data_IF_662484217868
#
_entry.id   IF_662484217868
#
_cell.length_a   1.000
_cell.length_b   1.000
_cell.length_c   1.000
_cell.angle_alpha   90.00
_cell.angle_beta   90.00
_cell.angle_gamma   90.00
#
_symmetry.space_group_name_H-M   'P 1'
#
loop_
_entity.id
_entity.type
_entity.pdbx_description
1 polymer ?
#
# COMPACT_ATOMS: atom_id res chain seq x y z
N UNK A 1 -5.40 -13.04 -10.58
CA UNK A 1 -4.74 -12.42 -11.33
C UNK A 1 -3.71 -11.63 -10.65
N UNK A 2 -2.43 -11.78 -10.88
CA UNK A 2 -0.88 -11.35 -10.55
C UNK A 2 -0.84 -9.85 -10.75
N UNK A 3 -0.73 -9.20 -9.65
CA UNK A 3 -0.42 -7.80 -9.70
C UNK A 3 1.03 -8.15 -10.15
N UNK A 4 0.78 -6.30 -11.02
CA UNK A 4 2.32 -6.22 -11.59
C UNK A 4 3.24 -5.81 -10.75
N UNK A 5 4.17 -5.90 -10.90
CA UNK A 5 5.51 -5.46 -10.16
C UNK A 5 5.98 -4.16 -10.30
N UNK A 6 6.80 -3.20 -9.62
CA UNK A 6 6.79 -2.05 -10.12
C UNK A 6 7.50 -1.65 -11.72
N UNK A 7 8.73 -2.48 -11.93
CA UNK A 7 9.29 -2.55 -12.90
C UNK A 7 8.08 -2.52 -14.30
N UNK A 8 7.25 -4.24 -13.98
CA UNK A 8 6.46 -4.25 -15.07
C UNK A 8 5.16 -3.26 -15.36
N UNK A 9 5.02 -2.47 -14.17
CA UNK A 9 4.07 -1.51 -14.54
C UNK A 9 4.59 -0.40 -15.32
N UNK A 10 5.93 0.22 -14.96
CA UNK A 10 6.65 1.42 -15.02
C UNK A 10 7.21 1.04 -17.08
N UNK A 11 7.12 -0.52 -17.06
CA UNK A 11 7.73 -0.28 -18.52
C UNK A 11 6.11 -1.10 -19.55
N UNK A 12 5.11 -0.78 -19.24
CA UNK A 12 4.08 -1.51 -19.71
C UNK A 12 3.75 -0.26 -20.43
N UNK A 13 2.99 -0.91 -21.98
CA UNK A 13 2.83 -0.12 -22.93
C UNK A 13 1.62 0.63 -23.24
N UNK A 14 0.72 -0.01 -22.34
CA UNK A 14 -0.69 0.47 -21.76
C UNK A 14 -0.55 1.66 -20.97
N UNK A 15 0.12 1.64 -19.91
CA UNK A 15 0.20 2.15 -19.29
C UNK A 15 0.99 3.96 -19.15
N UNK A 16 2.23 3.42 -20.30
CA UNK A 16 2.82 4.24 -20.63
C UNK A 16 1.94 5.38 -21.76
N UNK A 17 1.15 4.59 -22.78
CA UNK A 17 -0.11 5.70 -23.82
C UNK A 17 -0.86 6.46 -22.95
N UNK A 18 -1.15 5.92 -21.57
CA UNK A 18 -2.04 6.53 -20.66
C UNK A 18 -1.58 7.80 -20.38
N UNK A 19 0.18 7.73 -19.39
CA UNK A 19 0.69 8.37 -19.13
C UNK A 19 0.96 9.56 -19.71
N UNK A 20 1.00 9.05 -21.21
CA UNK A 20 1.46 10.48 -21.97
C UNK A 20 0.51 10.89 -22.80
N UNK A 21 -0.91 10.18 -22.49
CA UNK A 21 -2.36 11.43 -22.78
C UNK A 21 -2.52 12.15 -21.80
N UNK A 22 -2.15 12.15 -20.56
CA UNK A 22 -2.17 12.45 -19.39
C UNK A 22 -1.54 13.63 -19.01
N UNK A 23 0.18 13.47 -19.99
CA UNK A 23 0.86 14.09 -19.06
C UNK A 23 1.54 14.12 -18.63
N UNK A 24 1.82 13.13 -18.03
CA UNK A 24 2.73 12.14 -16.51
C UNK A 24 3.60 12.07 -16.64
N UNK A 25 4.92 12.70 -16.24
CA UNK A 25 5.81 11.92 -16.53
C UNK A 25 6.51 10.66 -15.56
N UNK A 26 6.38 9.63 -16.42
CA UNK A 26 7.35 7.65 -15.68
C UNK A 26 7.76 8.44 -14.58
N UNK A 27 8.24 9.10 -14.47
CA UNK A 27 9.15 9.12 -12.97
C UNK A 27 8.30 9.69 -11.80
N UNK A 28 7.55 11.03 -12.12
CA UNK A 28 6.55 10.87 -11.01
C UNK A 28 5.65 9.59 -10.71
N UNK A 29 4.77 9.16 -12.00
CA UNK A 29 4.27 7.88 -11.94
C UNK A 29 4.91 6.54 -11.00
N UNK A 30 6.19 6.43 -11.06
CA UNK A 30 7.28 5.45 -10.60
C UNK A 30 6.97 6.06 -9.29
N UNK A 31 7.22 7.27 -8.84
CA UNK A 31 7.21 7.94 -7.49
C UNK A 31 6.10 7.92 -6.73
N UNK A 32 5.06 7.87 -7.46
CA UNK A 32 3.09 7.59 -7.04
C UNK A 32 2.91 5.91 -6.70
N UNK A 33 3.16 5.17 -7.45
CA UNK A 33 3.40 4.28 -7.02
C UNK A 33 4.19 3.34 -5.60
N UNK A 34 5.71 4.55 -5.53
CA UNK A 34 6.08 3.86 -4.09
C UNK A 34 6.22 4.27 -3.33
N UNK A 35 5.62 5.55 -3.25
CA UNK A 35 4.35 6.33 -2.09
C UNK A 35 3.08 5.59 -1.43
N UNK A 36 2.51 5.02 -3.04
CA UNK A 36 1.30 4.56 -2.35
C UNK A 36 1.66 3.46 -1.97
N UNK A 37 2.46 2.41 -2.08
CA UNK A 37 2.90 1.31 -1.65
C UNK A 37 3.50 1.02 0.05
N UNK A 38 4.30 2.19 0.38
CA UNK A 38 4.73 2.49 1.46
C UNK A 38 3.15 3.18 2.61
N UNK A 39 2.50 3.68 2.12
CA UNK A 39 1.16 3.88 2.46
C UNK A 39 0.34 2.89 2.86
N UNK A 40 -0.08 1.70 2.02
CA UNK A 40 -0.73 0.64 1.90
C UNK A 40 -0.20 -0.30 3.00
N UNK A 41 1.10 -0.25 3.17
CA UNK A 41 2.21 -0.95 4.07
C UNK A 41 2.18 -0.48 5.61
N UNK A 42 2.15 1.09 5.90
CA UNK A 42 1.87 1.45 7.04
C UNK A 42 0.44 1.66 7.67
N UNK A 43 -0.75 1.79 6.58
CA UNK A 43 -1.57 1.49 7.08
C UNK A 43 -2.42 -0.26 7.44
N UNK A 44 -1.59 -1.00 7.05
CA UNK A 44 -1.59 -2.48 7.10
C UNK A 44 -0.92 -2.37 8.68
N UNK A 45 0.49 -2.49 9.52
CA UNK A 45 0.91 -2.25 10.12
C UNK A 45 -0.04 -1.53 11.27
N UNK A 46 -0.79 -0.38 10.87
CA UNK A 46 -1.26 0.44 11.83
C UNK A 46 -2.54 -0.14 12.50
N UNK A 47 -3.36 -1.25 11.55
CA UNK A 47 -4.22 -2.16 12.01
C UNK A 47 -3.75 -3.00 12.39
N UNK A 48 -2.30 -3.82 12.66
CA UNK A 48 -2.28 -4.74 13.19
C UNK A 48 -1.68 -4.29 14.56
N UNK A 49 -1.21 -3.08 14.91
CA UNK A 49 -1.12 -2.57 16.10
C UNK A 49 -2.45 -2.03 17.21
N UNK A 50 -3.17 -2.00 16.01
CA UNK A 50 -5.12 -1.74 16.46
C UNK A 50 -5.20 -2.94 17.22
N UNK A 51 -5.17 -4.37 16.06
CA UNK A 51 -5.71 -5.81 16.70
C UNK A 51 -4.89 -6.18 17.79
N UNK A 52 -3.68 -5.42 17.85
CA UNK A 52 -2.83 -6.17 19.15
C UNK A 52 -3.56 -5.82 20.46
N UNK A 53 -3.36 -4.46 20.14
CA UNK A 53 -4.08 -3.64 21.68
C UNK A 53 -5.58 -3.83 21.94
N UNK A 54 -6.68 -4.22 21.19
CA UNK A 54 -8.04 -4.53 21.48
C UNK A 54 -7.53 -5.92 22.10
N UNK A 55 -6.76 -6.93 21.46
CA UNK A 55 -6.55 -8.78 21.89
C UNK A 55 -5.63 -8.12 23.51
N UNK A 56 -4.95 -7.23 23.71
CA UNK A 56 -4.27 -7.40 24.80
C UNK A 56 -5.34 -6.64 26.29
N UNK A 57 -6.21 -5.79 25.73
CA UNK A 57 -7.20 -5.05 26.75
C UNK A 57 -8.09 -6.36 26.92
N UNK A 58 -8.66 -7.29 26.10
CA UNK A 58 -10.08 -7.94 26.37
C UNK A 58 -9.15 -9.22 26.98
N UNK A 59 -7.29 -9.37 26.89
CA UNK A 59 -7.15 -10.68 27.84
C UNK A 59 -7.08 -10.17 29.52
N UNK A 60 -6.88 -8.74 29.61
CA UNK A 60 -6.71 -8.15 30.67
C UNK A 60 -7.56 -7.83 31.69
N UNK A 61 -8.98 -7.53 30.89
CA UNK A 61 -10.52 -7.59 31.33
C UNK A 61 -10.46 -9.12 32.07
N UNK A 62 -10.71 -9.84 31.07
CA UNK A 62 -10.69 -11.30 31.45
C UNK A 62 -9.55 -12.17 32.50
N UNK A 63 -8.44 -11.45 32.89
CA UNK A 63 -8.02 -11.74 34.01
C UNK A 63 -8.37 -10.95 35.67
N UNK A 64 -9.00 -9.72 35.33
CA UNK A 64 -9.54 -9.60 36.43
C UNK A 64 -10.51 -9.58 36.85
N UNK A 65 -11.26 -10.41 36.55
CA UNK A 65 -12.41 -10.57 36.35
C UNK A 65 -12.63 -12.27 37.61
#
# INVERSE_FOLDING_TARGET
MEDLTLTEAVTDPLIRVMLEADGIDTSSFATSLENAKRRFIDQGIERLRQERAEHFYRWMDDRLQ
#
